data_IF_837105752183
#
_entry.id   IF_837105752183
#
_cell.length_a   1.000
_cell.length_b   1.000
_cell.length_c   1.000
_cell.angle_alpha   90.00
_cell.angle_beta   90.00
_cell.angle_gamma   90.00
#
_symmetry.space_group_name_H-M   'P 1'
#
loop_
_entity.id
_entity.type
_entity.pdbx_description
1 polymer ?
#
# COMPACT_ATOMS: atom_id res chain seq x y z
N UNK A 1 -8.22 1.52 -57.28
CA UNK A 1 -8.27 2.69 -56.71
C UNK A 1 -6.97 3.47 -56.24
N UNK A 2 -6.39 5.11 -57.13
CA UNK A 2 -5.43 5.70 -56.18
C UNK A 2 -5.90 6.77 -55.53
N UNK A 3 -5.80 6.72 -54.37
CA UNK A 3 -6.10 7.29 -53.37
C UNK A 3 -5.22 8.61 -53.39
N UNK A 4 -5.81 10.03 -53.94
CA UNK A 4 -5.01 11.14 -53.86
C UNK A 4 -4.53 11.36 -52.58
N UNK A 5 -3.09 11.55 -52.23
CA UNK A 5 -2.27 12.26 -51.40
C UNK A 5 -1.49 13.58 -51.33
N UNK A 6 -2.09 13.83 -52.65
CA UNK A 6 -1.46 15.41 -53.64
C UNK A 6 -1.82 16.68 -53.02
N UNK A 7 -3.23 17.12 -52.42
CA UNK A 7 -3.42 17.57 -52.00
C UNK A 7 -3.16 18.92 -50.41
N UNK A 8 -2.59 17.77 -50.27
CA UNK A 8 -2.39 18.40 -48.51
C UNK A 8 -0.77 18.61 -48.45
N UNK A 9 0.60 18.72 -49.68
CA UNK A 9 1.75 18.71 -49.20
C UNK A 9 1.88 20.62 -50.22
N UNK A 10 1.01 20.86 -50.98
CA UNK A 10 1.19 21.91 -51.94
C UNK A 10 1.05 22.97 -50.69
N UNK A 11 -0.20 23.34 -50.14
CA UNK A 11 -0.87 24.49 -49.29
C UNK A 11 0.19 24.51 -47.92
N UNK A 12 0.76 23.73 -47.04
CA UNK A 12 2.29 23.69 -46.37
C UNK A 12 3.19 24.59 -47.43
N UNK A 13 3.59 24.09 -48.50
CA UNK A 13 4.94 24.25 -48.61
C UNK A 13 5.04 26.12 -49.42
N UNK A 14 2.95 26.68 -49.70
CA UNK A 14 2.87 27.78 -49.78
C UNK A 14 3.08 28.72 -48.80
N UNK A 15 2.39 28.07 -47.65
CA UNK A 15 2.23 28.63 -45.96
C UNK A 15 3.81 29.04 -45.79
N UNK A 16 4.93 28.31 -45.92
CA UNK A 16 6.29 28.69 -45.57
C UNK A 16 6.64 29.52 -46.27
N UNK A 17 6.70 29.78 -47.90
CA UNK A 17 7.15 30.84 -48.28
C UNK A 17 7.34 32.21 -48.00
N UNK A 18 6.27 32.79 -46.98
CA UNK A 18 5.73 34.26 -46.77
C UNK A 18 6.40 34.15 -45.25
N UNK A 19 6.76 35.14 -45.01
CA UNK A 19 8.03 35.42 -44.14
C UNK A 19 6.91 35.73 -42.13
N UNK A 20 5.67 36.34 -42.40
CA UNK A 20 4.76 36.49 -42.22
C UNK A 20 4.15 34.97 -41.37
N UNK A 21 3.92 34.46 -41.84
CA UNK A 21 3.14 32.98 -41.53
C UNK A 21 3.94 32.46 -40.82
N UNK A 22 5.58 32.50 -41.21
CA UNK A 22 6.48 31.57 -40.62
C UNK A 22 6.76 31.73 -39.35
N UNK A 23 6.41 33.42 -38.89
CA UNK A 23 6.86 33.54 -37.78
C UNK A 23 5.59 33.34 -37.00
N UNK A 24 4.37 33.30 -37.59
CA UNK A 24 3.06 33.21 -36.68
C UNK A 24 3.12 31.36 -35.98
N UNK A 25 3.66 30.90 -37.14
CA UNK A 25 4.02 29.02 -37.36
C UNK A 25 4.93 28.97 -36.05
N UNK A 26 6.01 29.92 -35.41
CA UNK A 26 6.55 29.59 -34.89
C UNK A 26 6.26 30.04 -34.04
N UNK A 27 5.50 31.10 -33.40
CA UNK A 27 4.79 31.94 -32.04
C UNK A 27 3.85 31.02 -31.58
N UNK A 28 2.74 30.28 -32.46
CA UNK A 28 1.98 29.21 -32.51
C UNK A 28 2.48 27.83 -31.62
N UNK A 29 3.43 27.36 -32.56
CA UNK A 29 4.04 26.52 -31.76
C UNK A 29 4.75 26.87 -29.97
N UNK A 30 5.62 27.93 -29.90
CA UNK A 30 5.87 28.22 -28.93
C UNK A 30 5.06 28.64 -27.52
N UNK A 31 3.70 28.72 -27.99
CA UNK A 31 2.60 29.01 -27.24
C UNK A 31 2.01 27.47 -27.29
N UNK A 32 2.15 26.54 -28.00
CA UNK A 32 1.61 25.27 -27.69
C UNK A 32 2.62 24.79 -26.88
N UNK A 33 3.75 24.82 -26.90
CA UNK A 33 5.01 24.49 -25.69
C UNK A 33 4.56 24.86 -24.77
N UNK A 34 4.66 26.11 -24.16
CA UNK A 34 4.13 26.73 -23.09
C UNK A 34 2.65 26.33 -22.56
N UNK A 35 2.22 26.10 -23.24
CA UNK A 35 0.56 25.42 -22.72
C UNK A 35 0.57 23.63 -22.08
N UNK A 36 1.54 23.27 -22.76
CA UNK A 36 2.49 21.70 -22.46
C UNK A 36 2.68 22.18 -21.15
N UNK A 37 3.57 23.35 -21.12
CA UNK A 37 4.32 23.07 -19.82
C UNK A 37 3.52 23.36 -18.85
N UNK A 38 2.42 24.43 -18.90
CA UNK A 38 1.48 24.84 -17.90
C UNK A 38 0.53 23.36 -18.18
N UNK A 39 0.47 22.83 -18.41
CA UNK A 39 -0.82 22.03 -17.91
C UNK A 39 0.05 21.05 -16.66
N UNK A 40 1.01 20.67 -17.69
CA UNK A 40 2.08 19.85 -16.57
C UNK A 40 1.87 20.85 -14.80
N UNK A 41 1.88 22.32 -14.77
CA UNK A 41 1.80 22.74 -13.47
C UNK A 41 -0.08 22.66 -13.14
N UNK A 42 -0.51 22.43 -13.67
CA UNK A 42 -1.97 22.26 -13.52
C UNK A 42 -2.55 21.08 -12.90
N UNK A 43 -2.07 20.14 -13.92
CA UNK A 43 -2.43 18.53 -13.70
C UNK A 43 -1.60 17.82 -12.51
N UNK A 44 -1.46 18.61 -11.42
CA UNK A 44 -0.97 18.44 -10.01
C UNK A 44 -2.51 16.98 -9.44
N UNK A 45 -3.28 16.62 -10.41
CA UNK A 45 -3.94 15.50 -10.12
C UNK A 45 -3.98 13.98 -11.23
N UNK A 46 -2.80 13.96 -10.82
CA UNK A 46 -2.05 12.40 -10.78
C UNK A 46 -2.74 11.51 -9.49
N UNK A 47 -2.81 10.51 -10.05
CA UNK A 47 -2.92 9.20 -9.01
C UNK A 47 -1.78 9.49 -8.47
N UNK A 48 -1.35 9.72 -6.99
CA UNK A 48 -0.62 9.24 -6.47
C UNK A 48 -0.66 7.93 -5.96
N UNK A 49 0.50 6.90 -6.27
CA UNK A 49 0.39 5.44 -5.85
C UNK A 49 0.19 5.79 -4.63
N UNK A 50 -1.14 5.34 -3.59
CA UNK A 50 -1.72 5.52 -2.43
C UNK A 50 -0.50 5.73 -1.50
N UNK A 51 -0.21 6.85 -1.38
CA UNK A 51 0.79 7.29 -0.23
C UNK A 51 -0.16 6.60 1.20
N UNK A 52 0.47 5.90 1.79
CA UNK A 52 0.04 5.40 2.73
C UNK A 52 -0.19 6.71 4.38
N UNK A 53 -1.91 6.81 4.46
CA UNK A 53 -2.22 7.93 4.55
C UNK A 53 -0.89 8.75 5.62
N UNK A 54 -0.59 9.98 5.94
CA UNK A 54 -0.31 10.14 6.97
C UNK A 54 -0.56 9.64 8.91
N UNK A 55 -1.54 9.55 8.90
CA UNK A 55 -2.39 9.13 9.63
C UNK A 55 -1.80 7.32 10.26
N UNK A 56 -1.80 6.60 9.40
CA UNK A 56 -1.81 5.50 9.77
C UNK A 56 -0.06 5.18 10.31
N UNK A 57 1.08 5.81 9.80
CA UNK A 57 1.91 5.73 10.12
C UNK A 57 2.28 6.53 11.50
N UNK A 58 1.81 7.35 12.15
CA UNK A 58 1.43 8.16 13.26
C UNK A 58 0.99 7.15 13.94
N UNK A 59 -0.08 6.58 14.01
CA UNK A 59 -0.41 5.11 14.93
C UNK A 59 0.20 4.56 14.99
N UNK A 60 0.95 3.46 13.96
CA UNK A 60 1.81 2.37 14.04
C UNK A 60 2.85 3.09 14.86
N UNK A 61 3.47 4.48 14.53
CA UNK A 61 4.43 4.99 15.91
C UNK A 61 4.20 5.04 17.27
N UNK A 62 3.06 5.80 17.45
CA UNK A 62 2.52 5.86 18.51
C UNK A 62 2.19 4.41 19.61
N UNK A 63 1.61 3.38 18.80
CA UNK A 63 1.83 2.19 19.19
C UNK A 63 3.02 1.41 19.27
N UNK A 64 4.19 1.38 18.57
CA UNK A 64 5.67 1.07 18.93
C UNK A 64 6.09 1.64 20.47
N UNK A 65 5.52 3.05 20.52
CA UNK A 65 6.26 3.78 21.33
C UNK A 65 5.76 3.30 22.72
N UNK A 66 4.83 2.86 23.32
CA UNK A 66 3.93 2.64 23.89
C UNK A 66 4.41 1.30 24.50
N UNK A 67 4.09 0.20 23.19
CA UNK A 67 4.99 -0.91 23.65
C UNK A 67 6.40 -1.02 23.96
N UNK A 68 7.22 -0.08 23.50
CA UNK A 68 8.65 -0.09 23.90
C UNK A 68 8.87 0.54 25.41
N UNK A 69 8.02 1.18 25.77
CA UNK A 69 7.72 2.06 27.23
C UNK A 69 7.24 0.86 28.25
N UNK A 70 6.24 0.39 28.02
CA UNK A 70 5.97 -1.09 29.22
C UNK A 70 6.87 -1.98 29.04
N UNK A 71 7.59 -2.55 27.70
CA UNK A 71 8.50 -3.59 27.75
C UNK A 71 9.77 -3.06 29.07
N UNK A 72 10.10 -1.60 28.36
CA UNK A 72 11.25 -1.20 29.45
C UNK A 72 11.01 -1.14 30.96
N UNK A 73 9.51 -0.57 31.13
CA UNK A 73 9.55 -1.21 32.89
C UNK A 73 9.34 -2.67 33.18
N UNK A 74 9.26 -3.60 32.26
CA UNK A 74 9.05 -4.53 32.73
C UNK A 74 10.66 -5.51 32.81
N UNK A 75 11.48 -4.76 31.48
CA UNK A 75 13.20 -5.41 31.59
C UNK A 75 13.90 -4.80 32.64
N UNK A 76 13.65 -3.42 33.60
CA UNK A 76 13.84 -2.97 34.59
C UNK A 76 14.16 -3.25 35.52
N UNK A 77 12.31 -3.93 36.11
CA UNK A 77 11.99 -4.79 36.91
C UNK A 77 12.67 -6.10 37.20
N UNK A 78 13.44 -6.59 36.09
CA UNK A 78 14.04 -7.98 35.40
C UNK A 78 15.62 -7.64 36.04
N UNK A 79 15.94 -7.04 35.35
CA UNK A 79 17.56 -6.76 35.78
C UNK A 79 18.04 -5.42 36.72
N UNK A 80 17.00 -4.52 37.15
CA UNK A 80 17.21 -3.72 37.96
C UNK A 80 17.96 -2.72 37.63
N UNK A 81 18.26 -2.43 36.03
CA UNK A 81 18.91 -1.34 35.16
C UNK A 81 17.89 0.13 34.93
N UNK A 82 18.65 0.63 34.96
CA UNK A 82 17.44 1.89 34.32
C UNK A 82 17.69 2.30 33.22
N UNK A 83 18.91 1.77 32.43
CA UNK A 83 20.00 2.24 31.15
C UNK A 83 19.56 0.96 29.86
N UNK A 84 19.23 0.17 30.42
CA UNK A 84 17.84 -0.31 29.09
C UNK A 84 17.19 0.14 28.11
N UNK A 85 17.72 -0.51 27.01
CA UNK A 85 17.12 -0.06 25.47
C UNK A 85 16.29 -1.28 25.16
N UNK A 86 14.69 -0.87 24.83
CA UNK A 86 14.59 -1.70 23.79
C UNK A 86 13.84 -1.08 22.67
N UNK A 87 13.60 -1.47 21.73
CA UNK A 87 13.18 -1.66 20.28
C UNK A 87 12.66 -2.68 19.64
N UNK A 88 11.03 -2.16 19.73
CA UNK A 88 10.05 -3.21 18.43
C UNK A 88 9.89 -2.13 17.47
N UNK A 89 9.87 -3.91 16.65
CA UNK A 89 9.70 -3.45 14.72
C UNK A 89 8.38 -4.22 14.44
N UNK A 90 7.71 -3.75 13.83
CA UNK A 90 6.63 -3.90 13.22
C UNK A 90 6.73 -4.62 12.38
N UNK A 91 5.92 -5.79 12.10
CA UNK A 91 5.75 -6.72 10.41
C UNK A 91 4.51 -6.04 9.89
N UNK A 92 3.53 -5.48 10.20
CA UNK A 92 2.43 -5.27 9.48
C UNK A 92 1.75 -3.78 10.59
N UNK A 93 1.43 -2.68 10.03
CA UNK A 93 0.50 -1.62 10.67
C UNK A 93 -0.72 -2.49 10.94
N UNK A 94 -1.87 -1.13 11.54
CA UNK A 94 -3.32 -1.65 11.82
C UNK A 94 -4.07 -2.15 10.97
N UNK A 95 -4.67 -2.94 10.58
CA UNK A 95 -5.39 -3.18 9.13
C UNK A 95 -6.84 -2.96 9.17
N UNK A 96 -7.75 -1.97 8.83
CA UNK A 96 -9.33 -2.61 8.82
C UNK A 96 -9.50 -3.61 7.54
N UNK A 97 -10.61 -3.96 8.49
CA UNK A 97 -11.30 -5.47 7.30
C UNK A 97 -12.84 -4.85 7.02
N UNK A 98 -13.12 -4.81 6.05
CA UNK A 98 -14.53 -3.96 5.72
C UNK A 98 -15.48 -5.16 4.87
N UNK A 99 -16.35 -5.27 5.13
CA UNK A 99 -17.50 -6.17 4.59
C UNK A 99 -17.93 -6.00 3.00
N UNK A 100 -17.96 -7.51 2.78
CA UNK A 100 -17.78 -7.97 1.03
C UNK A 100 -18.88 -8.71 1.18
N UNK A 101 -19.38 -8.39 -0.03
CA UNK A 101 -20.16 -9.63 -0.59
C UNK A 101 -19.50 -10.45 -1.90
N UNK A 102 -19.36 -11.94 -1.76
CA UNK A 102 -19.29 -12.70 -2.50
C UNK A 102 -20.76 -13.28 -3.24
N UNK A 103 -20.56 -12.80 -4.67
CA UNK A 103 -20.91 -13.52 -5.73
C UNK A 103 -20.74 -14.57 -6.59
N UNK A 104 -21.11 -15.85 -6.59
CA UNK A 104 -20.17 -17.19 -7.37
C UNK A 104 -21.98 -17.58 -7.99
N UNK A 105 -20.92 -17.68 -9.20
CA UNK A 105 -21.72 -18.23 -10.41
C UNK A 105 -21.22 -19.21 -10.74
N UNK A 106 -21.41 -20.16 -10.68
CA UNK A 106 -21.43 -21.45 -11.62
C UNK A 106 -21.79 -22.34 -12.45
N UNK A 107 -21.71 -22.25 -13.93
CA UNK A 107 -22.17 -22.75 -14.38
C UNK A 107 -21.40 -23.86 -15.48
N UNK A 108 -22.23 -25.23 -15.41
CA UNK A 108 -21.85 -26.41 -15.91
C UNK A 108 -22.88 -26.57 -17.45
N UNK A 109 -22.46 -26.26 -18.59
CA UNK A 109 -23.17 -26.65 -19.94
C UNK A 109 -22.60 -28.00 -20.45
N UNK A 110 -23.06 -29.33 -20.54
CA UNK A 110 -22.76 -30.40 -21.46
C UNK A 110 -23.58 -29.79 -22.77
N UNK A 111 -22.76 -30.03 -23.58
CA UNK A 111 -23.33 -30.00 -25.22
C UNK A 111 -23.18 -31.90 -24.99
N UNK A 112 -23.98 -32.56 -25.59
CA UNK A 112 -23.88 -33.90 -26.28
C UNK A 112 -24.39 -33.84 -27.50
N UNK A 113 -22.99 -33.90 -28.41
CA UNK A 113 -23.12 -33.88 -29.93
C UNK A 113 -23.18 -35.01 -30.54
N UNK A 114 -23.94 -34.89 -31.73
CA UNK A 114 -24.70 -36.53 -32.30
C UNK A 114 -23.59 -37.45 -32.99
N UNK A 115 -22.03 -36.91 -32.68
CA UNK A 115 -20.64 -37.86 -33.24
C UNK A 115 -19.99 -38.19 -31.45
N UNK A 116 -20.45 -38.55 -30.25
CA UNK A 116 -19.76 -39.48 -28.75
C UNK A 116 -19.15 -38.82 -28.63
N UNK A 117 -18.41 -37.14 -28.93
CA UNK A 117 -18.05 -36.60 -28.00
C UNK A 117 -18.62 -34.98 -27.23
N UNK A 118 -18.33 -35.49 -25.81
CA UNK A 118 -19.51 -34.78 -24.82
C UNK A 118 -18.42 -33.83 -24.93
N UNK A 119 -18.62 -32.51 -24.77
CA UNK A 119 -18.00 -31.30 -24.47
C UNK A 119 -18.76 -30.59 -23.05
N UNK A 120 -17.67 -30.77 -22.27
CA UNK A 120 -17.78 -30.11 -20.47
C UNK A 120 -17.54 -28.45 -20.89
N UNK A 121 -17.84 -27.55 -20.80
CA UNK A 121 -17.65 -26.33 -20.16
C UNK A 121 -18.09 -26.16 -18.67
N UNK A 122 -17.17 -25.63 -17.51
CA UNK A 122 -17.44 -25.32 -16.76
C UNK A 122 -16.89 -23.93 -16.10
N UNK A 123 -17.53 -22.81 -16.34
CA UNK A 123 -17.41 -21.33 -15.93
C UNK A 123 -17.89 -21.54 -14.40
N UNK A 124 -16.75 -20.95 -13.74
CA UNK A 124 -17.20 -20.07 -12.83
C UNK A 124 -16.76 -18.97 -12.23
N UNK A 125 -17.28 -17.70 -11.96
CA UNK A 125 -17.29 -16.61 -12.00
C UNK A 125 -17.47 -16.36 -10.77
N UNK A 126 -16.29 -15.63 -10.21
CA UNK A 126 -16.71 -14.61 -8.50
C UNK A 126 -16.56 -13.42 -8.74
N UNK A 127 -17.58 -12.51 -8.15
CA UNK A 127 -18.01 -11.39 -8.17
C UNK A 127 -17.65 -11.29 -6.56
N UNK A 128 -16.90 -9.98 -6.17
CA UNK A 128 -16.36 -9.31 -4.87
C UNK A 128 -16.87 -8.10 -5.18
N UNK A 129 -17.66 -7.39 -4.09
CA UNK A 129 -18.18 -6.29 -4.06
C UNK A 129 -18.01 -5.66 -2.46
N UNK A 130 -17.36 -4.60 -2.20
CA UNK A 130 -17.59 -4.23 -0.86
C UNK A 130 -19.10 -3.62 -0.29
N UNK A 131 -19.44 -3.34 0.78
CA UNK A 131 -20.92 -3.12 1.20
C UNK A 131 -20.61 -1.78 1.74
N UNK A 132 -21.45 -0.72 1.07
CA UNK A 132 -21.00 0.39 1.23
C UNK A 132 -22.23 0.98 1.85
N UNK A 133 -21.96 1.87 2.97
CA UNK A 133 -23.06 2.70 3.89
C UNK A 133 -23.26 3.94 3.59
N UNK A 134 -24.03 5.03 3.72
CA UNK A 134 -23.84 6.00 3.81
C UNK A 134 -23.94 6.74 5.00
N UNK A 135 -23.45 7.92 5.41
CA UNK A 135 -22.55 8.89 6.40
C UNK A 135 -23.73 9.74 6.12
N UNK A 136 -23.69 10.80 7.43
CA UNK A 136 -24.75 11.33 7.55
C UNK A 136 -24.17 13.13 6.82
N UNK A 137 -23.35 12.93 5.99
CA UNK A 137 -23.01 14.16 5.09
C UNK A 137 -23.21 13.41 3.91
N UNK A 138 -23.94 12.58 3.41
CA UNK A 138 -24.33 11.51 2.20
C UNK A 138 -23.12 11.23 1.20
N UNK A 139 -21.94 11.03 1.88
CA UNK A 139 -20.80 10.18 1.38
C UNK A 139 -20.36 8.84 1.93
N UNK A 140 -20.18 8.29 0.68
CA UNK A 140 -20.27 6.66 1.11
C UNK A 140 -18.97 6.16 1.47
N UNK A 141 -19.09 5.39 2.44
CA UNK A 141 -17.92 4.47 2.48
C UNK A 141 -18.05 3.24 2.76
N UNK A 142 -16.97 2.36 3.08
CA UNK A 142 -17.23 0.81 2.75
C UNK A 142 -17.34 0.39 3.90
N UNK A 143 -18.03 -0.30 4.90
CA UNK A 143 -18.59 -0.96 6.23
C UNK A 143 -17.34 -1.06 6.41
N UNK A 144 -16.71 -0.99 7.79
CA UNK A 144 -15.69 -1.65 8.36
C UNK A 144 -16.10 -2.35 9.33
N UNK A 145 -16.05 -3.61 9.65
CA UNK A 145 -16.20 -4.81 10.71
C UNK A 145 -15.26 -5.12 11.35
N UNK A 146 -13.67 -5.06 11.25
CA UNK A 146 -12.74 -5.52 12.36
C UNK A 146 -11.74 -4.67 12.09
N UNK A 147 -11.27 -4.66 13.16
CA UNK A 147 -9.60 -3.84 12.93
C UNK A 147 -8.66 -4.83 12.95
N UNK A 148 -7.69 -5.02 12.48
CA UNK A 148 -6.49 -6.43 12.95
C UNK A 148 -5.40 -5.34 13.40
N UNK A 149 -4.89 -5.52 14.71
CA UNK A 149 -4.57 -4.82 15.49
C UNK A 149 -3.02 -5.24 14.76
N UNK A 150 -1.41 -4.16 14.54
CA UNK A 150 -0.43 -4.14 14.29
C UNK A 150 0.20 -5.79 15.38
N UNK A 151 0.84 -6.56 13.69
CA UNK A 151 1.77 -7.50 13.66
C UNK A 151 3.00 -7.63 14.10
N UNK A 152 4.36 -7.84 15.02
CA UNK A 152 5.00 -7.23 15.99
C UNK A 152 6.34 -9.04 15.33
N UNK A 153 7.44 -7.57 14.42
CA UNK A 153 8.24 -8.57 13.77
C UNK A 153 8.88 -9.40 14.79
N UNK A 154 9.55 -8.30 15.58
CA UNK A 154 10.99 -8.81 16.32
C UNK A 154 10.84 -7.74 17.30
N UNK A 155 11.72 -7.82 18.68
CA UNK A 155 12.33 -7.19 20.10
C UNK A 155 13.59 -7.40 19.67
N UNK A 156 14.73 -5.96 20.13
CA UNK A 156 15.85 -5.99 20.20
C UNK A 156 15.87 -5.56 21.60
N UNK A 157 16.12 -6.46 22.49
CA UNK A 157 16.82 -5.36 24.41
C UNK A 157 18.22 -5.32 24.31
N UNK A 158 18.67 -4.55 24.82
CA UNK A 158 19.81 -3.81 25.22
C UNK A 158 20.13 -3.53 26.95
N UNK A 159 21.02 -3.85 27.53
CA UNK A 159 21.23 -4.21 28.90
C UNK A 159 22.27 -4.33 29.13
N UNK A 160 23.12 -4.03 30.10
CA UNK A 160 24.07 -4.17 30.90
C UNK A 160 24.41 -5.35 30.97
N UNK A 161 23.28 -6.55 31.93
CA UNK A 161 23.54 -7.63 32.20
C UNK A 161 23.23 -8.70 31.25
N UNK A 162 22.59 -8.25 30.02
CA UNK A 162 22.32 -9.20 28.90
C UNK A 162 23.20 -10.10 28.29
N UNK A 163 24.23 -10.40 29.09
CA UNK A 163 25.11 -11.31 28.50
C UNK A 163 25.24 -12.41 29.98
N UNK A 164 24.62 -12.03 30.82
CA UNK A 164 23.96 -13.01 31.82
C UNK A 164 22.57 -14.09 31.17
N UNK A 165 23.13 -15.33 31.28
CA UNK A 165 22.55 -16.48 30.63
C UNK A 165 20.90 -16.81 31.43
N UNK A 166 20.68 -16.98 32.77
CA UNK A 166 19.61 -16.81 33.49
C UNK A 166 18.81 -15.42 33.21
N UNK A 167 19.61 -14.28 33.43
CA UNK A 167 18.57 -13.22 33.00
C UNK A 167 18.24 -12.86 31.61
N UNK A 168 19.15 -13.28 30.57
CA UNK A 168 18.76 -13.32 29.02
C UNK A 168 17.43 -13.93 28.82
N UNK A 169 17.13 -15.46 29.35
CA UNK A 169 16.42 -16.46 29.60
C UNK A 169 14.96 -15.68 30.06
N UNK A 170 15.27 -14.83 30.75
CA UNK A 170 13.89 -14.66 32.13
C UNK A 170 13.47 -13.19 31.11
N UNK A 171 14.48 -12.55 30.47
CA UNK A 171 13.59 -11.60 29.44
C UNK A 171 12.98 -11.87 28.38
N UNK A 172 13.50 -13.24 27.89
CA UNK A 172 13.03 -13.60 26.48
C UNK A 172 11.59 -14.05 26.91
N UNK A 173 11.60 -14.94 28.16
CA UNK A 173 10.17 -15.34 28.69
C UNK A 173 9.39 -14.75 29.04
N UNK A 174 9.83 -13.16 29.36
CA UNK A 174 8.95 -11.90 29.92
C UNK A 174 8.37 -11.64 28.39
N UNK A 175 9.07 -11.10 27.62
CA UNK A 175 9.04 -10.63 26.01
C UNK A 175 7.90 -11.61 25.54
N UNK A 176 8.29 -12.54 25.29
CA UNK A 176 7.64 -13.60 24.42
C UNK A 176 5.99 -13.97 25.07
N UNK A 177 5.99 -13.77 26.40
CA UNK A 177 4.89 -13.83 27.20
C UNK A 177 3.81 -12.78 27.03
N UNK A 178 4.75 -11.66 27.23
CA UNK A 178 4.10 -10.32 27.18
C UNK A 178 3.11 -9.85 25.62
N UNK A 179 4.14 -10.12 24.90
CA UNK A 179 3.85 -9.72 23.09
C UNK A 179 2.97 -11.13 22.23
N UNK A 180 3.00 -12.45 22.88
CA UNK A 180 2.32 -13.76 22.05
C UNK A 180 3.38 -13.93 21.10
N UNK A 181 4.25 -13.55 21.26
CA UNK A 181 5.68 -13.72 19.95
C UNK A 181 6.66 -15.11 20.25
N UNK A 182 7.38 -15.12 19.48
CA UNK A 182 8.26 -16.61 19.47
C UNK A 182 9.51 -16.48 20.08
N UNK A 183 10.47 -16.95 20.67
CA UNK A 183 11.57 -16.40 21.05
C UNK A 183 12.77 -16.56 20.03
N UNK A 184 12.40 -16.89 18.79
CA UNK A 184 13.17 -16.81 17.53
C UNK A 184 13.23 -15.21 17.06
N UNK A 185 12.41 -14.90 18.05
CA UNK A 185 12.08 -13.51 17.11
C UNK A 185 12.25 -12.18 18.13
N UNK A 186 12.87 -12.81 19.51
CA UNK A 186 13.75 -11.49 20.75
C UNK A 186 15.05 -12.11 20.80
N UNK A 187 15.87 -11.08 20.66
CA UNK A 187 17.19 -10.76 20.71
C UNK A 187 17.88 -9.82 21.93
N UNK A 188 18.17 -10.19 22.83
CA UNK A 188 18.82 -9.66 24.13
C UNK A 188 20.43 -9.81 23.94
N UNK A 189 20.70 -8.54 23.84
CA UNK A 189 22.38 -8.52 23.71
C UNK A 189 22.59 -7.42 25.13
N UNK A 190 23.76 -7.61 25.91
CA UNK A 190 24.93 -7.84 26.59
C UNK A 190 25.63 -6.02 26.09
N UNK A 191 25.68 -4.72 27.02
CA UNK A 191 26.05 -3.71 26.98
C UNK A 191 27.55 -4.36 27.11
N UNK A 192 28.70 -3.76 25.69
CA UNK A 192 29.68 -4.15 26.18
C UNK A 192 30.63 -3.18 27.48
#
# INVERSE_FOLDING_TARGET
MKHDNASTVGWVQKAMSNDKIRRWILIAGLVGIALIFLSGFFSSGGEKPAEETPQESVAAGEYTQQLEESLLEIIRAITGEEDAQVMVTLESSSRQVYAQEERKSAGNSAEQASDSTVRSQSTDDTETSYILVEDSDGSQKALSVTEISPEIRGVVVVCGKGSDAELQQNIINAVTTALQISSTRVCVVGRG
#
